data_IF_537086454700
#
_entry.id   IF_537086454700
#
_cell.length_a   1.000
_cell.length_b   1.000
_cell.length_c   1.000
_cell.angle_alpha   90.00
_cell.angle_beta   90.00
_cell.angle_gamma   90.00
#
_symmetry.space_group_name_H-M   'P 1'
#
loop_
_entity.id
_entity.type
_entity.pdbx_description
1 polymer ?
#
# COMPACT_ATOMS: atom_id res chain seq x y z
N UNK A 1 -16.82 19.92 34.80
CA UNK A 1 -16.36 20.28 35.84
C UNK A 1 -14.98 20.04 35.39
N UNK A 2 -13.76 21.00 35.21
CA UNK A 2 -12.59 21.59 35.70
C UNK A 2 -11.93 20.10 36.17
N UNK A 3 -11.29 19.59 35.98
CA UNK A 3 -9.45 20.08 35.14
C UNK A 3 -8.39 18.95 35.74
N UNK A 4 -6.73 19.57 35.27
CA UNK A 4 -6.04 18.56 36.07
C UNK A 4 -5.55 17.73 34.68
N UNK A 5 -4.52 17.83 33.67
CA UNK A 5 -2.77 18.08 34.03
C UNK A 5 -1.78 17.21 34.12
N UNK A 6 -0.81 17.10 33.32
CA UNK A 6 0.12 18.21 33.21
C UNK A 6 1.05 18.27 31.78
N UNK A 7 1.01 19.26 31.25
CA UNK A 7 2.63 19.91 31.17
C UNK A 7 4.05 19.17 31.65
N UNK A 8 4.44 18.76 30.04
CA UNK A 8 5.63 18.27 30.11
C UNK A 8 6.59 18.14 28.72
N UNK A 9 6.71 19.73 27.98
CA UNK A 9 7.90 19.94 26.65
C UNK A 9 7.72 21.67 26.27
N UNK A 10 8.24 21.96 27.79
CA UNK A 10 8.51 23.18 27.11
C UNK A 10 9.61 23.80 28.44
N UNK A 11 10.72 22.55 28.67
CA UNK A 11 12.16 23.73 28.87
C UNK A 11 13.21 22.81 27.92
N UNK A 12 13.54 23.33 27.19
CA UNK A 12 15.10 22.25 26.46
C UNK A 12 14.84 23.19 24.84
N UNK A 13 15.76 24.53 24.85
CA UNK A 13 15.64 25.10 23.54
C UNK A 13 15.74 26.33 24.07
N UNK A 14 17.15 27.27 24.85
CA UNK A 14 17.28 28.09 25.38
C UNK A 14 19.03 28.19 24.41
N UNK A 15 19.37 28.56 23.23
CA UNK A 15 20.95 29.28 22.90
C UNK A 15 20.31 29.21 21.31
N UNK A 16 21.29 30.44 21.02
CA UNK A 16 21.52 30.75 19.87
C UNK A 16 20.28 31.00 18.51
N UNK A 17 19.64 31.92 18.95
CA UNK A 17 19.33 32.83 17.84
C UNK A 17 18.83 32.35 16.95
N UNK A 18 17.51 32.29 16.32
CA UNK A 18 16.83 33.38 14.78
C UNK A 18 15.42 32.39 15.23
N UNK A 19 14.52 32.94 15.86
CA UNK A 19 13.18 32.50 15.68
C UNK A 19 12.16 33.09 14.86
N UNK A 20 12.03 32.79 13.49
CA UNK A 20 10.60 33.08 13.19
C UNK A 20 9.52 32.58 13.59
N UNK A 21 8.45 33.34 14.06
CA UNK A 21 6.98 33.14 14.92
C UNK A 21 6.15 31.69 14.16
N UNK A 22 5.53 30.99 14.18
CA UNK A 22 4.74 29.98 13.90
C UNK A 22 3.53 30.17 14.94
N UNK A 23 2.87 30.79 14.06
CA UNK A 23 1.75 31.41 14.34
C UNK A 23 0.16 30.09 13.57
N UNK A 24 0.04 28.91 13.81
CA UNK A 24 -0.77 27.43 13.00
C UNK A 24 -2.21 28.18 13.43
N UNK A 25 -3.00 28.65 12.63
CA UNK A 25 -4.45 29.08 12.32
C UNK A 25 -4.61 28.38 11.77
N UNK A 26 -5.73 27.04 11.85
CA UNK A 26 -6.50 26.10 11.08
C UNK A 26 -7.76 26.73 11.56
N UNK A 27 -8.17 26.92 9.79
CA UNK A 27 -9.58 27.48 9.82
C UNK A 27 -10.10 26.14 8.89
N UNK A 28 -11.24 25.60 9.76
CA UNK A 28 -11.85 24.11 9.26
C UNK A 28 -13.03 24.75 8.62
N UNK A 29 -12.87 24.56 7.26
CA UNK A 29 -14.10 24.87 6.43
C UNK A 29 -14.87 23.35 6.23
N UNK A 30 -15.94 23.25 6.94
CA UNK A 30 -16.93 22.06 6.42
C UNK A 30 -17.35 22.51 5.60
N UNK A 31 -17.44 21.77 5.05
CA UNK A 31 -18.10 21.68 3.29
C UNK A 31 -18.55 19.84 3.32
N UNK A 32 -20.04 19.92 2.94
CA UNK A 32 -20.36 18.63 2.75
C UNK A 32 -19.82 17.38 1.78
N UNK A 33 -18.99 17.00 1.64
CA UNK A 33 -18.32 15.97 1.02
C UNK A 33 -17.13 15.46 1.18
N UNK A 34 -17.56 14.32 1.44
CA UNK A 34 -16.16 12.85 2.27
C UNK A 34 -15.31 12.96 0.99
N UNK A 35 -14.51 13.59 0.48
CA UNK A 35 -13.32 13.76 -0.22
C UNK A 35 -12.21 13.73 0.54
N UNK A 36 -11.13 13.02 1.33
CA UNK A 36 -10.25 13.82 1.56
C UNK A 36 -9.04 14.59 0.43
N UNK A 37 -8.93 15.97 1.31
CA UNK A 37 -8.03 16.93 0.47
C UNK A 37 -6.54 16.96 0.70
N UNK A 38 -5.79 16.46 0.09
CA UNK A 38 -4.30 16.95 0.66
C UNK A 38 -4.33 18.53 0.93
N UNK A 39 -3.95 18.97 2.15
CA UNK A 39 -3.79 20.16 2.48
C UNK A 39 -2.21 20.99 2.03
N UNK A 40 -1.91 20.98 1.04
CA UNK A 40 -0.22 21.61 0.79
C UNK A 40 -0.19 22.94 1.26
N UNK A 41 0.93 23.31 2.34
CA UNK A 41 1.42 24.86 2.45
C UNK A 41 2.78 24.89 2.00
N UNK A 42 2.49 26.27 1.64
CA UNK A 42 3.19 26.55 0.49
C UNK A 42 3.55 28.23 1.72
N UNK A 43 5.40 27.66 1.50
CA UNK A 43 5.74 29.23 2.63
C UNK A 43 6.64 29.83 1.71
N UNK A 44 6.65 31.17 1.40
CA UNK A 44 7.49 32.18 0.75
C UNK A 44 8.81 32.55 1.87
N UNK A 45 10.18 32.27 1.67
CA UNK A 45 11.30 32.85 2.70
C UNK A 45 10.62 34.76 1.90
N UNK A 46 11.33 35.53 2.57
CA UNK A 46 11.56 37.06 2.58
C UNK A 46 12.33 37.10 1.40
N UNK A 47 13.35 36.44 0.59
CA UNK A 47 14.11 36.51 -0.74
C UNK A 47 13.26 36.62 -1.71
N UNK A 48 12.02 35.67 -1.97
CA UNK A 48 11.34 35.58 -3.02
C UNK A 48 11.60 34.23 -3.93
N UNK A 49 12.27 33.42 -3.19
CA UNK A 49 12.53 32.01 -3.85
C UNK A 49 11.56 31.52 -3.44
N UNK A 50 10.70 30.06 -3.93
CA UNK A 50 9.81 28.98 -3.92
C UNK A 50 11.02 28.33 -3.45
N UNK A 51 10.29 27.88 -1.68
CA UNK A 51 11.17 26.20 -0.90
C UNK A 51 10.06 25.16 -1.65
N UNK A 52 9.83 24.14 -2.23
CA UNK A 52 9.48 23.18 -2.50
C UNK A 52 9.14 21.91 -1.24
N UNK A 53 7.69 21.52 -1.31
CA UNK A 53 6.45 21.33 -0.76
C UNK A 53 6.90 19.74 0.17
N UNK A 54 7.00 19.88 1.30
CA UNK A 54 7.37 18.84 2.22
C UNK A 54 5.63 18.10 2.38
N UNK A 55 5.33 17.20 1.75
CA UNK A 55 3.95 16.71 1.64
C UNK A 55 3.63 15.25 1.92
N UNK A 56 5.29 14.98 2.76
CA UNK A 56 4.81 13.25 3.13
C UNK A 56 4.77 12.66 4.24
N UNK A 57 4.77 13.53 5.46
CA UNK A 57 4.33 12.49 6.40
C UNK A 57 3.28 12.52 6.95
N UNK A 58 1.92 13.24 6.37
CA UNK A 58 0.88 13.58 6.64
C UNK A 58 -0.11 12.23 6.25
N UNK A 59 0.29 11.60 4.90
CA UNK A 59 -0.67 10.69 4.43
C UNK A 59 -0.22 9.38 4.96
N UNK A 60 0.77 9.15 5.61
CA UNK A 60 1.23 7.87 6.14
C UNK A 60 0.26 7.38 7.87
N UNK A 61 0.53 8.44 8.53
CA UNK A 61 -0.79 9.01 9.41
C UNK A 61 -1.83 8.86 9.52
N UNK A 62 -2.75 9.38 8.38
CA UNK A 62 -3.94 9.16 7.93
C UNK A 62 -4.32 7.20 7.48
N UNK A 63 -3.08 6.83 6.75
CA UNK A 63 -3.33 5.07 6.45
C UNK A 63 -3.19 4.17 7.79
N UNK A 64 -2.78 4.53 8.80
CA UNK A 64 -2.80 3.94 10.30
C UNK A 64 -4.38 3.76 10.94
N UNK A 65 -4.91 5.08 10.48
CA UNK A 65 -6.26 5.97 10.98
C UNK A 65 -7.36 4.89 10.09
N UNK A 66 -7.42 4.51 8.58
CA UNK A 66 -8.35 3.74 8.60
C UNK A 66 -8.27 1.94 8.40
N UNK A 67 -6.76 1.53 9.16
CA UNK A 67 -6.91 -0.28 8.91
C UNK A 67 -7.29 -0.61 10.49
N UNK A 68 -8.38 -0.27 10.81
CA UNK A 68 -8.79 -0.95 11.81
C UNK A 68 -10.72 -1.46 11.59
N UNK A 69 -10.32 -2.15 9.88
CA UNK A 69 -11.59 -2.69 9.89
C UNK A 69 -11.72 -4.19 10.75
N UNK A 70 -13.22 -4.10 11.02
CA UNK A 70 -13.59 -5.13 12.24
C UNK A 70 -14.22 -5.51 11.32
N UNK A 71 -13.81 -7.05 11.40
CA UNK A 71 -14.39 -8.31 11.05
C UNK A 71 -15.52 -8.57 11.37
N UNK A 72 -16.74 -9.32 10.74
CA UNK A 72 -17.59 -9.88 10.96
C UNK A 72 -18.16 -11.54 10.17
N UNK A 73 -18.84 -12.01 11.45
CA UNK A 73 -18.90 -13.37 10.76
C UNK A 73 -20.49 -13.84 10.83
N UNK A 74 -20.67 -14.13 9.77
CA UNK A 74 -22.15 -14.15 9.39
C UNK A 74 -22.52 -15.93 9.91
N UNK A 75 -23.34 -15.64 10.55
CA UNK A 75 -23.84 -16.99 11.08
C UNK A 75 -24.81 -17.74 10.09
N UNK A 76 -25.93 -16.95 9.53
CA UNK A 76 -26.86 -17.53 9.15
C UNK A 76 -27.65 -16.70 7.86
N UNK A 77 -28.31 -16.53 6.98
CA UNK A 77 -29.25 -15.99 5.74
C UNK A 77 -30.45 -16.34 5.99
N UNK A 78 -31.21 -15.48 6.67
CA UNK A 78 -32.98 -15.85 6.76
C UNK A 78 -33.66 -15.12 6.15
N UNK A 79 -34.63 -15.43 5.30
CA UNK A 79 -36.32 -14.55 4.72
C UNK A 79 -36.99 -13.59 5.52
N UNK A 80 -36.90 -13.79 6.74
CA UNK A 80 -37.93 -12.90 7.38
C UNK A 80 -37.25 -12.39 8.72
N UNK A 81 -37.34 -11.03 8.96
CA UNK A 81 -37.19 -10.26 10.25
C UNK A 81 -37.11 -11.13 11.27
N UNK A 82 -38.17 -11.58 11.77
CA UNK A 82 -38.58 -12.82 12.86
C UNK A 82 -37.45 -13.93 13.39
N UNK A 83 -37.27 -14.48 11.83
CA UNK A 83 -35.94 -15.47 12.27
C UNK A 83 -34.80 -14.99 12.56
N UNK A 84 -34.67 -13.59 11.84
CA UNK A 84 -33.17 -13.11 12.39
C UNK A 84 -33.50 -13.02 13.73
N UNK A 85 -34.36 -11.79 14.28
CA UNK A 85 -34.49 -11.63 15.38
C UNK A 85 -34.30 -12.57 16.57
N UNK A 86 -34.89 -13.92 16.11
CA UNK A 86 -34.91 -15.49 16.58
C UNK A 86 -33.36 -16.08 17.00
N UNK A 87 -32.56 -15.68 16.00
CA UNK A 87 -30.98 -15.91 15.97
C UNK A 87 -30.59 -14.66 16.65
N UNK A 88 -30.55 -13.84 16.53
CA UNK A 88 -29.91 -12.77 17.32
C UNK A 88 -29.95 -12.88 18.63
N UNK A 89 -31.14 -13.47 19.05
CA UNK A 89 -31.38 -13.53 20.75
C UNK A 89 -30.49 -14.48 20.98
N UNK A 90 -30.68 -15.79 20.16
CA UNK A 90 -29.73 -17.35 20.67
C UNK A 90 -28.62 -16.98 20.96
N UNK A 91 -27.91 -16.59 19.74
CA UNK A 91 -26.61 -15.86 19.86
C UNK A 91 -26.18 -14.57 20.63
N UNK A 92 -27.19 -14.15 21.65
CA UNK A 92 -26.93 -13.32 22.78
C UNK A 92 -27.14 -13.76 24.20
N UNK A 93 -28.11 -15.22 23.83
CA UNK A 93 -28.09 -16.07 25.40
C UNK A 93 -26.68 -17.04 24.33
N UNK A 94 -25.94 -16.95 23.70
CA UNK A 94 -24.87 -17.63 23.96
C UNK A 94 -23.31 -16.56 24.18
N UNK A 95 -23.81 -15.30 24.49
CA UNK A 95 -22.61 -14.51 24.75
C UNK A 95 -22.06 -13.54 23.60
N UNK A 96 -22.34 -13.91 22.40
CA UNK A 96 -21.92 -13.22 21.26
C UNK A 96 -22.79 -11.33 20.92
N UNK A 97 -22.32 -10.65 20.54
CA UNK A 97 -22.98 -9.54 19.97
C UNK A 97 -23.09 -9.94 18.66
N UNK A 98 -24.20 -9.60 18.61
CA UNK A 98 -25.20 -10.13 16.95
C UNK A 98 -25.89 -9.12 16.66
N UNK A 99 -26.12 -8.60 14.91
CA UNK A 99 -27.18 -7.78 14.56
C UNK A 99 -27.44 -8.63 13.32
N UNK A 100 -28.45 -7.95 12.73
CA UNK A 100 -29.19 -8.22 11.37
C UNK A 100 -28.58 -7.14 10.19
N UNK A 101 -28.36 -7.22 9.09
CA UNK A 101 -28.35 -6.61 7.92
C UNK A 101 -28.78 -6.98 6.67
N UNK A 102 -30.00 -6.37 6.21
CA UNK A 102 -30.64 -6.63 5.30
C UNK A 102 -30.28 -6.52 3.52
N UNK A 103 -29.87 -7.50 3.14
CA UNK A 103 -29.16 -7.59 1.56
C UNK A 103 -30.17 -8.32 1.24
N UNK A 104 -30.05 -8.12 -0.43
CA UNK A 104 -30.87 -8.93 -1.37
C UNK A 104 -32.28 -9.80 -1.09
N UNK A 105 -33.07 -9.14 -0.27
CA UNK A 105 -34.37 -9.81 0.56
C UNK A 105 -34.00 -10.38 1.51
N UNK A 106 -32.80 -10.92 1.96
CA UNK A 106 -32.33 -11.81 2.84
C UNK A 106 -31.83 -10.93 4.69
N UNK A 107 -31.96 -11.30 5.61
CA UNK A 107 -31.69 -10.94 6.33
C UNK A 107 -30.22 -11.59 6.60
N UNK A 108 -29.13 -11.13 7.06
CA UNK A 108 -28.30 -11.62 7.29
C UNK A 108 -27.75 -11.29 8.99
N UNK A 109 -27.49 -12.60 9.57
CA UNK A 109 -26.90 -12.58 10.87
C UNK A 109 -25.64 -12.53 11.30
N UNK A 110 -25.41 -11.23 11.72
CA UNK A 110 -23.54 -11.35 11.91
C UNK A 110 -23.48 -11.23 13.39
N UNK A 111 -22.03 -11.78 13.68
CA UNK A 111 -21.82 -11.57 14.90
C UNK A 111 -19.86 -10.81 14.84
N UNK A 112 -20.36 -9.83 15.94
CA UNK A 112 -18.84 -8.73 15.89
C UNK A 112 -19.84 -7.88 16.22
N UNK A 113 -18.51 -6.54 16.43
CA UNK A 113 -17.14 -6.62 15.34
C UNK A 113 -16.00 -6.94 15.91
N UNK A 114 -15.41 -7.88 15.74
CA UNK A 114 -13.85 -8.44 16.39
C UNK A 114 -12.47 -7.44 15.50
N UNK A 115 -11.67 -7.53 16.01
CA UNK A 115 -10.32 -6.87 16.18
C UNK A 115 -9.61 -7.65 15.13
N UNK A 116 -9.21 -8.90 14.86
CA UNK A 116 -8.37 -9.27 14.28
C UNK A 116 -9.36 -10.59 13.63
N UNK A 117 -9.07 -11.35 12.40
CA UNK A 117 -9.12 -12.07 12.01
C UNK A 117 -9.32 -13.80 13.20
N UNK A 118 -8.28 -13.74 13.23
CA UNK A 118 -8.21 -14.86 14.63
C UNK A 118 -8.97 -15.11 15.60
N UNK A 119 -9.91 -13.54 16.37
CA UNK A 119 -10.62 -13.53 17.00
C UNK A 119 -12.32 -13.62 16.15
N UNK A 120 -12.24 -13.72 14.95
CA UNK A 120 -13.47 -14.23 14.39
C UNK A 120 -13.00 -15.44 14.20
N UNK A 121 -12.19 -16.20 13.64
CA UNK A 121 -12.42 -17.25 13.69
C UNK A 121 -12.40 -18.13 14.96
N UNK A 122 -11.84 -18.10 16.18
CA UNK A 122 -11.91 -18.39 17.63
C UNK A 122 -13.55 -18.34 17.95
N UNK A 123 -14.16 -17.19 17.56
CA UNK A 123 -15.62 -17.43 17.25
C UNK A 123 -16.49 -18.33 16.91
N UNK A 124 -16.07 -18.23 15.58
CA UNK A 124 -16.83 -19.95 14.71
C UNK A 124 -16.62 -21.00 15.51
N UNK A 125 -15.41 -20.99 15.70
CA UNK A 125 -15.21 -22.44 16.52
C UNK A 125 -16.00 -22.67 17.56
N UNK A 126 -16.37 -21.60 18.48
CA UNK A 126 -17.16 -21.44 19.70
C UNK A 126 -18.42 -21.50 19.22
N UNK A 127 -19.01 -20.74 18.41
CA UNK A 127 -20.58 -20.87 17.85
C UNK A 127 -20.81 -22.50 17.46
N UNK A 128 -19.96 -23.24 16.53
CA UNK A 128 -19.99 -24.03 16.30
C UNK A 128 -20.39 -25.46 17.17
N UNK A 129 -19.39 -25.21 18.16
CA UNK A 129 -19.23 -25.60 19.69
C UNK A 129 -20.71 -25.84 20.64
N UNK A 130 -20.93 -24.37 20.40
CA UNK A 130 -22.11 -23.73 21.47
C UNK A 130 -23.36 -24.56 20.55
N UNK A 131 -23.72 -24.38 19.59
CA UNK A 131 -24.67 -25.31 18.49
C UNK A 131 -24.39 -27.08 18.89
N UNK A 132 -23.52 -27.27 18.40
CA UNK A 132 -23.50 -29.05 19.07
C UNK A 132 -23.74 -29.66 20.43
N UNK A 133 -23.59 -28.54 21.24
CA UNK A 133 -23.96 -28.61 22.67
C UNK A 133 -25.02 -28.60 23.23
N UNK A 134 -26.10 -27.80 21.99
CA UNK A 134 -27.67 -27.27 22.13
C UNK A 134 -28.09 -28.49 21.77
N UNK A 135 -28.81 -29.95 22.40
CA UNK A 135 -29.87 -30.38 22.60
C UNK A 135 -30.61 -29.88 21.48
N UNK A 136 -31.38 -30.77 20.48
CA UNK A 136 -32.14 -30.89 19.37
C UNK A 136 -33.11 -30.44 20.44
N UNK A 137 -33.82 -29.38 20.37
CA UNK A 137 -35.02 -29.20 21.21
C UNK A 137 -36.12 -30.28 20.94
N UNK A 138 -36.92 -31.14 22.09
CA UNK A 138 -37.90 -31.93 21.35
C UNK A 138 -38.97 -31.48 20.44
N UNK A 139 -38.81 -31.70 19.24
CA UNK A 139 -39.65 -30.88 18.35
C UNK A 139 -40.94 -31.47 18.93
N UNK A 140 -41.59 -30.47 19.15
CA UNK A 140 -43.11 -29.72 19.90
C UNK A 140 -43.95 -30.57 18.56
N UNK A 141 -44.35 -31.56 19.18
CA UNK A 141 -45.07 -32.25 17.89
C UNK A 141 -46.28 -31.65 18.09
N UNK A 142 -46.43 -30.67 16.93
CA UNK A 142 -47.65 -29.63 16.55
C UNK A 142 -48.63 -30.84 16.00
N UNK A 143 -49.65 -31.06 16.74
CA UNK A 143 -50.82 -32.92 16.15
C UNK A 143 -50.90 -31.96 14.93
N UNK A 144 -50.34 -32.04 13.52
CA UNK A 144 -51.01 -32.12 12.41
C UNK A 144 -52.27 -32.82 12.18
N UNK A 145 -53.64 -32.41 12.01
CA UNK A 145 -54.30 -33.78 11.74
C UNK A 145 -54.23 -33.51 10.27
N UNK A 146 -53.39 -34.74 9.87
CA UNK A 146 -53.53 -35.05 8.88
C UNK A 146 -54.67 -35.86 8.42
N UNK A 147 -54.99 -34.99 7.74
CA UNK A 147 -55.98 -36.08 6.75
C UNK A 147 -55.57 -37.48 6.03
N UNK A 148 -55.63 -38.57 6.13
CA UNK A 148 -55.35 -39.44 5.37
C UNK A 148 -55.84 -39.65 4.12
N UNK A 149 -55.00 -39.61 3.40
CA UNK A 149 -55.35 -40.02 1.60
C UNK A 149 -54.57 -41.07 1.41
N UNK A 150 -55.03 -42.33 1.12
CA UNK A 150 -54.81 -43.73 0.74
C UNK A 150 -53.72 -43.72 0.15
N UNK A 151 -52.52 -44.50 0.43
CA UNK A 151 -50.93 -44.90 -0.11
C UNK A 151 -50.96 -45.97 -0.95
N UNK A 152 -50.84 -45.57 -2.34
CA UNK A 152 -50.28 -46.48 -3.39
C UNK A 152 -49.26 -46.92 -3.06
N UNK A 153 -48.59 -48.21 -2.57
CA UNK A 153 -47.29 -48.77 -2.53
C UNK A 153 -46.00 -48.80 -4.02
N UNK A 154 -45.16 -48.08 -3.62
CA UNK A 154 -43.98 -48.06 -4.83
C UNK A 154 -42.99 -47.92 -3.53
N UNK A 155 -41.90 -49.32 -3.37
CA UNK A 155 -41.32 -49.52 -2.95
C UNK A 155 -39.53 -48.91 -4.05
N UNK A 156 -39.13 -47.73 -3.74
CA UNK A 156 -38.55 -47.38 -4.30
C UNK A 156 -36.76 -47.74 -3.59
N UNK A 157 -36.16 -48.23 -4.10
CA UNK A 157 -35.11 -48.68 -3.45
C UNK A 157 -33.74 -47.31 -2.58
N UNK A 158 -34.00 -47.53 -1.93
CA UNK A 158 -32.93 -46.25 -1.27
C UNK A 158 -31.27 -46.37 -1.60
N UNK A 159 -31.18 -45.98 -3.05
CA UNK A 159 -29.17 -45.96 -3.30
C UNK A 159 -28.74 -45.17 -1.97
N UNK A 160 -27.49 -45.90 -1.32
CA UNK A 160 -26.22 -44.93 -0.75
C UNK A 160 -25.87 -44.19 -1.24
N UNK A 161 -26.30 -42.88 -0.79
CA UNK A 161 -25.61 -41.82 -1.62
C UNK A 161 -24.12 -41.65 -1.42
N UNK A 162 -23.45 -41.96 -2.72
CA UNK A 162 -21.92 -41.69 -2.97
C UNK A 162 -21.23 -40.48 -2.31
N UNK A 163 -20.38 -40.63 -1.30
CA UNK A 163 -19.32 -39.78 -0.63
C UNK A 163 -19.13 -38.68 -1.53
N UNK A 164 -19.55 -37.61 -1.00
CA UNK A 164 -19.48 -36.11 -1.88
C UNK A 164 -17.79 -35.96 -2.78
N UNK A 165 -17.86 -36.54 -3.61
CA UNK A 165 -16.68 -36.03 -4.45
C UNK A 165 -16.25 -35.10 -3.93
N UNK A 166 -14.89 -35.11 -2.53
CA UNK A 166 -14.03 -34.08 -2.69
C UNK A 166 -13.97 -32.81 -3.44
N UNK A 167 -14.45 -31.96 -3.96
CA UNK A 167 -14.07 -30.50 -4.83
C UNK A 167 -12.66 -30.25 -4.84
N UNK A 168 -12.19 -30.42 -6.05
CA UNK A 168 -10.86 -30.23 -5.75
C UNK A 168 -10.64 -28.92 -5.74
N UNK A 169 -10.24 -28.11 -5.17
CA UNK A 169 -9.99 -27.09 -4.89
C UNK A 169 -9.44 -26.56 -5.74
N UNK A 170 -9.96 -25.53 -6.66
CA UNK A 170 -9.49 -24.82 -8.13
C UNK A 170 -8.13 -24.37 -7.28
N UNK A 171 -7.63 -24.51 -8.00
CA UNK A 171 -5.79 -24.25 -7.77
C UNK A 171 -6.11 -22.30 -8.31
N UNK A 172 -5.39 -21.69 -6.95
CA UNK A 172 -5.54 -20.40 -7.45
C UNK A 172 -4.70 -20.23 -8.47
N UNK A 173 -5.40 -19.40 -9.50
CA UNK A 173 -4.72 -19.18 -10.88
C UNK A 173 -3.53 -18.27 -10.25
N UNK A 174 -2.38 -18.30 -10.09
CA UNK A 174 -1.20 -17.66 -9.88
C UNK A 174 -0.95 -16.71 -11.39
N UNK A 175 -1.01 -15.47 -11.10
CA UNK A 175 -0.31 -14.57 -12.32
C UNK A 175 0.75 -14.82 -12.20
N UNK A 176 1.72 -14.84 -13.80
CA UNK A 176 2.94 -15.33 -14.12
C UNK A 176 3.82 -13.81 -14.27
N UNK A 177 3.27 -13.36 -15.23
CA UNK A 177 3.74 -12.09 -15.58
C UNK A 177 2.85 -10.82 -15.29
N UNK A 178 3.47 -9.31 -15.47
CA UNK A 178 3.22 -8.78 -15.36
C UNK A 178 3.34 -7.43 -16.23
N UNK A 179 3.18 -6.22 -16.16
CA UNK A 179 3.77 -5.04 -16.55
C UNK A 179 3.39 -3.72 -15.99
N UNK A 180 4.35 -2.96 -15.38
CA UNK A 180 3.55 -1.63 -14.90
C UNK A 180 4.19 -0.40 -15.33
N UNK A 181 3.69 0.87 -15.02
CA UNK A 181 3.87 2.23 -14.96
C UNK A 181 4.18 2.95 -13.53
N UNK A 182 5.36 3.71 -13.33
CA UNK A 182 5.52 4.31 -11.77
C UNK A 182 5.71 5.71 -12.27
N UNK A 183 5.76 6.79 -11.29
CA UNK A 183 5.95 8.06 -11.04
C UNK A 183 6.59 8.28 -9.64
N UNK A 184 7.45 9.10 -9.92
CA UNK A 184 7.98 8.82 -8.47
C UNK A 184 8.66 10.46 -8.21
N UNK A 185 9.42 11.14 -7.26
CA UNK A 185 10.43 12.07 -6.49
C UNK A 185 11.82 11.46 -6.97
N UNK A 186 12.91 12.22 -7.11
CA UNK A 186 14.21 11.40 -7.04
C UNK A 186 15.00 12.44 -6.56
N UNK A 187 15.92 11.76 -5.85
CA UNK A 187 16.95 12.86 -5.43
C UNK A 187 18.36 11.84 -5.57
N UNK A 188 19.23 12.84 -6.12
CA UNK A 188 20.67 12.83 -6.65
C UNK A 188 21.78 13.10 -5.65
N UNK A 189 22.80 12.20 -4.97
CA UNK A 189 24.08 12.79 -4.26
C UNK A 189 25.09 13.62 -5.49
N UNK A 190 25.53 14.44 -5.17
CA UNK A 190 26.32 15.08 -5.60
C UNK A 190 26.95 15.50 -4.96
N UNK A 191 28.14 15.03 -5.38
CA UNK A 191 29.69 15.31 -4.86
C UNK A 191 30.74 16.36 -5.46
N UNK A 192 30.65 17.68 -5.20
CA UNK A 192 32.26 18.17 -6.03
C UNK A 192 33.20 18.58 -5.50
N UNK A 193 34.43 18.01 -6.80
CA UNK A 193 35.76 18.26 -5.76
C UNK A 193 35.76 19.49 -6.07
N UNK A 194 36.57 20.29 -4.58
CA UNK A 194 36.81 21.78 -4.42
C UNK A 194 37.60 22.39 -5.58
N UNK A 195 37.02 23.18 -6.92
CA UNK A 195 37.57 24.00 -7.34
C UNK A 195 37.68 25.32 -6.81
N UNK A 196 38.37 26.12 -7.18
CA UNK A 196 38.49 27.56 -6.63
C UNK A 196 37.52 28.11 -7.66
N UNK A 197 36.96 27.90 -8.59
CA UNK A 197 36.08 28.48 -9.46
C UNK A 197 34.87 28.25 -9.36
N UNK A 198 33.99 29.55 -8.64
CA UNK A 198 32.39 29.59 -8.46
C UNK A 198 31.70 28.95 -9.50
N UNK A 199 30.80 28.28 -9.46
CA UNK A 199 29.94 27.93 -10.96
C UNK A 199 28.84 29.13 -10.35
N UNK A 200 28.19 29.07 -11.97
CA UNK A 200 26.72 30.45 -11.38
C UNK A 200 26.37 29.73 -10.77
N UNK A 201 26.04 28.14 -10.31
CA UNK A 201 25.27 27.35 -9.58
C UNK A 201 25.29 25.84 -9.53
N UNK A 202 25.30 24.97 -8.37
CA UNK A 202 25.64 24.07 -8.14
C UNK A 202 24.32 23.12 -9.32
N UNK A 203 24.51 22.03 -9.24
CA UNK A 203 23.52 21.55 -10.14
C UNK A 203 22.30 20.89 -9.33
N UNK A 204 20.77 20.74 -9.55
CA UNK A 204 20.01 20.80 -9.14
C UNK A 204 19.82 18.92 -8.49
N UNK A 205 19.66 18.98 -7.08
CA UNK A 205 19.50 17.28 -6.64
C UNK A 205 18.37 16.93 -6.77
N UNK A 206 16.94 17.52 -6.98
CA UNK A 206 15.86 16.93 -6.70
C UNK A 206 15.23 16.67 -8.44
N UNK A 207 14.52 15.81 -8.84
CA UNK A 207 13.87 15.26 -9.76
C UNK A 207 12.79 14.45 -10.18
N UNK A 208 12.05 14.68 -10.94
CA UNK A 208 10.82 13.80 -11.56
C UNK A 208 11.29 11.93 -12.06
N UNK A 209 10.48 11.25 -11.62
CA UNK A 209 10.67 9.51 -11.92
C UNK A 209 9.83 9.27 -13.00
N UNK A 210 10.16 8.88 -14.07
CA UNK A 210 9.29 8.01 -14.39
C UNK A 210 9.95 6.43 -14.62
N UNK A 211 9.55 4.87 -14.72
CA UNK A 211 9.47 3.96 -14.97
C UNK A 211 8.50 2.79 -15.34
N UNK A 212 8.82 2.59 -16.14
CA UNK A 212 7.80 0.87 -17.12
C UNK A 212 8.82 -0.23 -16.19
N UNK A 213 7.81 -1.39 -15.90
CA UNK A 213 8.54 -2.61 -15.47
C UNK A 213 7.37 -3.66 -16.34
N UNK A 214 8.68 -4.88 -16.81
CA UNK A 214 7.87 -5.83 -16.70
C UNK A 214 8.55 -6.59 -16.19
N UNK A 215 7.34 -7.50 -15.62
CA UNK A 215 7.80 -8.75 -14.32
C UNK A 215 7.49 -10.03 -14.68
N UNK A 216 8.35 -11.06 -13.75
CA UNK A 216 7.70 -12.37 -13.98
C UNK A 216 7.73 -13.34 -12.26
N UNK A 217 6.84 -13.56 -11.87
CA UNK A 217 6.73 -14.51 -10.49
C UNK A 217 7.31 -15.55 -10.83
N UNK A 218 8.42 -15.88 -10.24
CA UNK A 218 8.83 -17.33 -9.87
C UNK A 218 8.33 -18.51 -9.30
N UNK A 219 8.02 -17.69 -7.79
CA UNK A 219 7.27 -18.29 -6.93
C UNK A 219 6.33 -17.72 -6.70
N UNK A 220 5.56 -17.58 -5.81
CA UNK A 220 4.51 -16.97 -4.87
C UNK A 220 5.25 -16.01 -3.91
N UNK A 221 6.24 -15.94 -3.96
CA UNK A 221 7.12 -14.90 -2.95
C UNK A 221 7.94 -13.99 -3.73
N UNK A 222 8.67 -15.11 -5.07
CA UNK A 222 9.58 -14.23 -5.73
C UNK A 222 9.67 -13.83 -6.54
N UNK A 223 9.70 -12.91 -7.24
CA UNK A 223 9.79 -12.51 -8.64
C UNK A 223 11.20 -11.44 -8.96
N UNK A 224 11.03 -11.46 -10.39
CA UNK A 224 12.28 -10.68 -11.12
C UNK A 224 11.83 -9.69 -11.98
N UNK A 225 11.97 -8.57 -12.27
CA UNK A 225 11.60 -7.41 -13.06
C UNK A 225 12.57 -7.05 -13.95
N UNK A 226 12.48 -6.58 -15.14
CA UNK A 226 13.16 -5.62 -15.84
C UNK A 226 12.33 -4.22 -15.88
N UNK A 227 12.98 -3.03 -15.95
CA UNK A 227 12.70 -2.18 -15.78
C UNK A 227 13.67 -0.77 -16.24
N UNK A 228 13.23 0.14 -17.18
CA UNK A 228 13.34 1.37 -17.35
C UNK A 228 13.17 2.27 -16.86
N UNK A 229 14.15 3.08 -16.29
CA UNK A 229 13.69 4.69 -15.66
C UNK A 229 14.20 6.31 -16.27
N UNK A 230 13.34 6.45 -16.12
CA UNK A 230 13.47 7.96 -16.75
C UNK A 230 13.70 8.86 -15.21
N UNK A 231 15.05 9.77 -14.99
CA UNK A 231 15.16 10.38 -14.08
C UNK A 231 15.13 12.14 -14.67
N UNK A 232 14.69 13.10 -13.86
CA UNK A 232 14.16 14.05 -14.49
C UNK A 232 14.78 15.04 -14.21
N UNK A 233 16.15 15.69 -13.60
CA UNK A 233 16.76 16.97 -12.92
C UNK A 233 16.36 17.86 -13.94
N UNK A 234 16.70 19.26 -13.09
CA UNK A 234 16.81 20.75 -14.41
C UNK A 234 17.82 20.29 -14.93
N UNK A 235 18.95 20.33 -14.41
CA UNK A 235 20.43 20.14 -15.45
C UNK A 235 21.08 19.13 -16.18
N UNK A 236 20.23 17.58 -15.21
CA UNK A 236 20.68 16.00 -15.77
C UNK A 236 19.75 15.38 -16.21
N UNK A 237 20.08 14.78 -16.91
CA UNK A 237 18.40 13.78 -16.96
C UNK A 237 19.55 12.13 -16.42
N UNK A 238 18.85 10.80 -16.61
CA UNK A 238 19.48 9.21 -15.63
C UNK A 238 18.81 8.72 -16.76
N UNK A 239 19.09 8.04 -17.71
CA UNK A 239 18.41 6.85 -17.86
C UNK A 239 18.70 5.59 -17.47
N UNK A 240 17.86 5.23 -16.79
CA UNK A 240 18.64 3.62 -16.12
C UNK A 240 17.60 2.73 -16.94
N UNK A 241 18.47 1.53 -17.25
CA UNK A 241 18.08 0.22 -17.63
C UNK A 241 18.56 -0.96 -16.35
N UNK A 242 17.67 -1.75 -15.64
CA UNK A 242 18.01 -2.64 -14.68
C UNK A 242 16.81 -3.50 -14.27
N UNK A 243 17.67 -4.79 -13.45
CA UNK A 243 17.01 -5.80 -13.24
C UNK A 243 16.92 -5.71 -11.81
N UNK A 244 15.85 -6.46 -11.56
CA UNK A 244 15.51 -6.21 -10.04
C UNK A 244 14.64 -8.03 -9.17
N UNK A 245 15.63 -7.90 -8.52
CA UNK A 245 15.11 -9.73 -7.99
C UNK A 245 14.07 -9.00 -6.37
N UNK A 246 13.18 -10.01 -6.41
CA UNK A 246 11.97 -9.67 -4.94
C UNK A 246 11.80 -10.67 -4.68
N UNK A 247 11.66 -10.01 -3.11
CA UNK A 247 10.96 -11.60 -2.02
C UNK A 247 9.90 -10.50 -1.38
N UNK A 248 8.90 -11.04 -1.91
CA UNK A 248 7.80 -10.23 -1.15
C UNK A 248 7.05 -11.31 -0.08
N UNK A 249 7.16 -10.57 1.01
CA UNK A 249 6.08 -11.16 2.37
C UNK A 249 4.86 -11.83 2.17
N UNK A 250 4.23 -12.65 2.95
CA UNK A 250 3.10 -12.97 3.35
C UNK A 250 2.56 -11.77 3.95
N UNK A 251 1.12 -11.62 3.26
CA UNK A 251 0.29 -10.72 3.26
C UNK A 251 0.02 -9.95 4.65
N UNK A 252 0.18 -9.02 4.59
CA UNK A 252 -0.35 -7.89 6.56
C UNK A 252 -1.82 -7.24 5.94
N UNK A 253 -2.67 -7.19 6.27
CA UNK A 253 -3.62 -6.38 6.35
C UNK A 253 -3.83 -5.81 4.58
N UNK A 254 -3.95 -6.69 3.68
CA UNK A 254 -4.61 -6.43 2.14
C UNK A 254 -2.98 -5.99 1.31
N UNK A 255 -1.77 -5.64 2.27
CA UNK A 255 -0.60 -5.15 1.33
C UNK A 255 0.58 -6.36 1.77
N UNK A 256 1.01 -6.35 0.40
CA UNK A 256 2.34 -7.28 0.70
C UNK A 256 3.41 -6.68 0.46
N UNK A 257 4.48 -6.43 1.38
CA UNK A 257 5.90 -5.85 1.77
C UNK A 257 6.26 -6.84 1.10
N UNK A 258 7.32 -5.98 0.52
CA UNK A 258 8.79 -6.54 -0.42
C UNK A 258 10.12 -5.85 -0.22
N UNK A 259 11.00 -6.77 -0.42
CA UNK A 259 12.55 -6.11 -0.79
C UNK A 259 12.92 -6.78 -1.90
N UNK A 260 14.29 -6.27 -2.10
CA UNK A 260 14.62 -6.55 -3.33
C UNK A 260 16.01 -5.53 -3.47
N UNK A 261 16.98 -6.14 -4.52
CA UNK A 261 18.32 -5.98 -5.08
C UNK A 261 18.05 -5.75 -6.47
N UNK A 262 19.02 -5.00 -6.79
CA UNK A 262 18.96 -4.19 -8.27
C UNK A 262 20.31 -4.33 -8.56
N UNK A 263 20.27 -4.47 -10.08
CA UNK A 263 21.81 -4.77 -10.65
C UNK A 263 21.50 -4.12 -12.23
N UNK A 264 22.43 -2.90 -12.71
CA UNK A 264 22.15 -2.56 -14.11
C UNK A 264 22.97 -1.50 -14.39
N UNK A 265 22.37 -1.02 -15.68
CA UNK A 265 23.52 0.08 -16.03
C UNK A 265 22.55 1.68 -16.10
N UNK A 266 23.13 2.67 -16.06
CA UNK A 266 22.76 4.16 -15.81
C UNK A 266 23.78 4.83 -16.60
N UNK A 267 22.67 5.60 -17.65
CA UNK A 267 23.25 7.20 -18.66
C UNK A 267 22.64 7.98 -17.94
N UNK A 268 23.66 9.27 -17.51
CA UNK A 268 23.68 10.35 -17.22
C UNK A 268 23.84 11.21 -18.44
N UNK A 269 23.25 12.12 -18.92
CA UNK A 269 23.04 13.40 -19.48
C UNK A 269 23.14 14.68 -19.30
N UNK A 270 23.44 15.64 -19.77
CA UNK A 270 23.23 16.82 -19.80
C UNK A 270 22.13 17.69 -20.38
N UNK A 271 21.27 18.03 -19.66
CA UNK A 271 19.54 18.76 -21.11
C UNK A 271 20.43 19.79 -21.05
N UNK A 272 21.37 20.99 -20.66
CA UNK A 272 21.60 21.71 -21.25
C UNK A 272 23.41 21.50 -21.47
N UNK A 273 24.15 22.42 -22.25
CA UNK A 273 25.43 22.27 -21.98
C UNK A 273 25.90 23.21 -20.53
N UNK A 274 26.28 22.24 -19.23
CA UNK A 274 26.50 23.23 -18.14
C UNK A 274 26.96 24.00 -18.37
N UNK A 275 28.39 24.75 -19.29
CA UNK A 275 28.62 26.08 -19.07
C UNK A 275 28.74 26.22 -21.35
N UNK A 276 28.99 27.33 -21.60
CA UNK A 276 28.64 27.67 -23.05
C UNK A 276 31.25 27.35 -23.38
N UNK A 277 31.00 25.96 -22.95
CA UNK A 277 32.62 26.00 -22.81
C UNK A 277 32.80 24.85 -23.92
N UNK A 278 34.37 25.16 -24.74
CA UNK A 278 34.68 24.32 -26.32
C UNK A 278 34.55 22.48 -25.94
N UNK A 279 34.35 22.26 -25.24
CA UNK A 279 34.19 20.37 -24.71
C UNK A 279 33.65 20.68 -23.12
N UNK A 280 32.71 19.97 -23.38
CA UNK A 280 32.06 18.87 -21.85
C UNK A 280 31.53 17.95 -22.20
N UNK A 281 31.82 16.42 -21.14
CA UNK A 281 31.34 15.28 -21.74
C UNK A 281 29.92 15.38 -21.00
N UNK A 282 28.84 15.25 -22.40
CA UNK A 282 27.58 15.59 -22.41
C UNK A 282 26.95 14.44 -21.77
N UNK A 283 27.67 12.92 -21.69
CA UNK A 283 27.03 11.66 -21.43
C UNK A 283 28.16 10.90 -20.52
N UNK A 284 27.84 10.37 -19.54
CA UNK A 284 28.60 9.50 -18.33
C UNK A 284 27.70 8.03 -18.49
N UNK A 285 28.73 6.83 -18.44
CA UNK A 285 27.78 5.78 -18.43
C UNK A 285 28.33 4.55 -16.87
N UNK A 286 27.34 4.62 -16.42
CA UNK A 286 28.10 3.81 -14.73
C UNK A 286 27.46 2.43 -14.66
N UNK A 287 27.75 1.29 -13.60
CA UNK A 287 26.99 0.35 -13.50
C UNK A 287 26.31 0.85 -11.96
N UNK A 288 25.31 0.41 -12.16
CA UNK A 288 24.24 0.89 -10.94
C UNK A 288 24.29 -1.02 -10.11
N UNK A 289 23.58 -0.44 -8.58
CA UNK A 289 23.18 -1.55 -7.95
C UNK A 289 22.65 -0.64 -6.93
N UNK A 290 21.86 -1.89 -5.92
CA UNK A 290 21.05 -1.37 -4.84
C UNK A 290 20.24 -2.01 -4.15
N UNK A 291 19.34 -1.67 -3.19
CA UNK A 291 17.93 -2.25 -3.01
C UNK A 291 16.74 -1.39 -3.30
N UNK A 292 15.67 -2.24 -2.98
CA UNK A 292 15.19 -1.66 -2.60
C UNK A 292 13.69 -2.32 -1.58
N UNK A 293 12.34 -1.45 -1.23
CA UNK A 293 11.58 -1.54 -0.25
C UNK A 293 10.39 -1.28 -0.74
N UNK A 294 9.34 -1.70 -0.78
CA UNK A 294 7.62 -1.63 -0.99
C UNK A 294 6.78 -2.43 -0.61
N UNK A 295 5.59 -2.01 -0.76
CA UNK A 295 4.48 -2.72 -0.68
C UNK A 295 3.69 -2.42 -1.99
N UNK A 296 2.93 -3.44 -1.87
CA UNK A 296 2.05 -3.80 -3.29
C UNK A 296 0.33 -4.37 -2.45
N UNK A 297 -0.84 -3.61 -3.04
CA UNK A 297 -2.02 -3.48 -2.50
C UNK A 297 -2.40 -4.36 -4.38
N UNK A 298 -3.45 -5.17 -3.79
CA UNK A 298 -4.18 -5.69 -5.14
C UNK A 298 -5.98 -4.63 -4.89
N UNK A 299 -5.84 -3.99 -6.09
CA UNK A 299 -7.06 -3.28 -6.44
C UNK A 299 -8.62 -4.15 -6.97
N UNK A 300 -8.13 -5.10 -7.88
CA UNK A 300 -8.90 -6.36 -8.84
C UNK A 300 -8.16 -6.90 -8.89
N UNK A 301 -8.41 -8.28 -9.64
CA UNK A 301 -7.96 -9.45 -9.98
C UNK A 301 -6.57 -9.36 -10.41
N UNK A 302 -6.66 -8.40 -11.79
CA UNK A 302 -5.46 -8.45 -12.31
C UNK A 302 -4.67 -6.98 -11.92
N UNK A 303 -5.53 -5.84 -11.49
CA UNK A 303 -4.74 -4.86 -11.40
C UNK A 303 -4.61 -4.40 -9.61
N UNK A 304 -2.65 -4.22 -9.27
CA UNK A 304 -2.36 -3.77 -8.22
C UNK A 304 -1.94 -2.44 -8.23
N UNK A 305 -2.27 -1.63 -7.04
CA UNK A 305 -1.41 -0.93 -6.98
C UNK A 305 0.07 -1.29 -5.85
N UNK A 306 1.15 -0.12 -6.29
CA UNK A 306 2.06 -0.43 -5.54
C UNK A 306 2.93 0.74 -5.27
N UNK A 307 3.99 0.80 -4.10
CA UNK A 307 5.02 1.67 -3.62
C UNK A 307 5.95 1.43 -3.23
N UNK A 308 7.25 2.18 -3.44
CA UNK A 308 8.47 1.61 -3.19
C UNK A 308 9.42 2.91 -2.62
N UNK A 309 10.38 2.45 -2.11
CA UNK A 309 11.70 3.57 -1.84
C UNK A 309 12.56 2.47 -2.74
N UNK A 310 13.36 2.96 -3.01
CA UNK A 310 14.67 2.63 -3.97
C UNK A 310 15.81 3.51 -3.70
N UNK A 311 17.40 2.92 -3.19
CA UNK A 311 18.41 3.40 -3.25
C UNK A 311 19.40 2.86 -4.60
N UNK A 312 20.08 3.43 -5.16
CA UNK A 312 20.94 3.26 -5.91
C UNK A 312 22.25 3.59 -6.08
N UNK A 313 23.43 2.99 -5.81
CA UNK A 313 24.92 3.86 -6.19
C UNK A 313 25.46 3.30 -7.48
N UNK A 314 26.09 4.38 -7.63
CA UNK A 314 26.18 4.90 -9.22
C UNK A 314 27.46 5.43 -8.88
N UNK A 315 28.63 5.50 -10.08
CA UNK A 315 29.37 6.18 -10.39
C UNK A 315 29.76 7.20 -11.55
N UNK A 316 28.78 8.20 -11.46
CA UNK A 316 28.71 9.39 -12.73
C UNK A 316 29.50 10.27 -12.63
N UNK A 317 31.07 10.24 -13.04
CA UNK A 317 32.16 11.02 -13.17
C UNK A 317 31.84 12.04 -14.45
N UNK A 318 31.88 13.42 -14.18
CA UNK A 318 31.47 14.40 -14.98
C UNK A 318 32.42 15.51 -15.07
N UNK A 319 32.91 16.09 -16.22
CA UNK A 319 34.26 16.80 -16.10
C UNK A 319 33.67 18.14 -17.36
N UNK A 320 33.47 18.93 -17.04
CA UNK A 320 33.11 20.38 -17.23
C UNK A 320 34.40 21.16 -17.61
N UNK A 321 35.37 21.57 -18.39
CA UNK A 321 36.43 22.47 -18.63
C UNK A 321 35.83 23.88 -18.96
N UNK A 322 36.19 24.76 -17.59
CA UNK A 322 36.13 26.40 -17.69
C UNK A 322 37.34 26.96 -18.02
N UNK A 323 37.66 27.37 -19.08
CA UNK A 323 38.83 28.07 -20.01
C UNK A 323 40.04 27.24 -19.56
N UNK A 324 40.63 27.07 -18.32
CA UNK A 324 41.87 26.33 -18.32
C UNK A 324 41.87 25.46 -16.77
N UNK A 325 40.90 25.24 -16.70
CA UNK A 325 40.15 24.65 -15.24
C UNK A 325 39.14 23.53 -16.03
N UNK A 326 39.74 22.25 -15.14
CA UNK A 326 38.07 20.78 -15.16
C UNK A 326 38.40 21.02 -13.72
N UNK A 327 36.80 21.03 -13.63
CA UNK A 327 35.67 20.41 -12.37
C UNK A 327 35.09 19.27 -12.97
N UNK A 328 35.53 18.38 -11.62
CA UNK A 328 34.52 17.01 -11.49
C UNK A 328 34.16 17.53 -10.67
N UNK A 329 32.36 16.81 -11.37
CA UNK A 329 31.43 16.63 -10.54
C UNK A 329 30.75 14.80 -10.47
N UNK A 330 30.80 14.00 -8.94
CA UNK A 330 30.56 12.52 -8.61
C UNK A 330 29.20 12.57 -8.43
N UNK A 331 28.35 11.97 -9.01
CA UNK A 331 27.24 11.81 -8.97
C UNK A 331 26.85 10.07 -8.11
N UNK A 332 26.82 9.87 -6.85
CA UNK A 332 27.39 9.00 -6.29
C UNK A 332 26.07 7.81 -5.62
N UNK A 333 25.03 8.40 -5.44
CA UNK A 333 24.17 7.96 -5.72
C UNK A 333 22.45 8.38 -5.82
N UNK A 334 21.33 7.80 -5.73
CA UNK A 334 20.39 8.40 -6.79
C UNK A 334 18.83 7.39 -5.31
N UNK A 335 18.26 8.45 -4.69
CA UNK A 335 17.11 7.62 -4.04
C UNK A 335 15.74 8.54 -4.45
N UNK A 336 14.96 7.40 -4.70
CA UNK A 336 13.65 7.41 -5.20
C UNK A 336 12.54 6.96 -4.46
N UNK A 337 11.42 7.72 -4.58
CA UNK A 337 10.33 7.38 -3.79
C UNK A 337 9.07 7.12 -4.72
N UNK A 338 8.41 6.18 -5.71
CA UNK A 338 7.66 6.44 -6.46
C UNK A 338 6.61 5.30 -6.01
N UNK A 339 5.30 5.44 -6.56
CA UNK A 339 3.80 5.14 -6.61
C UNK A 339 3.70 4.37 -8.03
N UNK A 340 3.03 3.28 -8.21
CA UNK A 340 2.87 2.76 -9.56
C UNK A 340 1.78 1.83 -9.69
N UNK A 341 1.23 1.22 -10.81
CA UNK A 341 -0.18 0.74 -11.31
C UNK A 341 0.46 -0.45 -12.23
N UNK A 342 0.14 -1.61 -11.87
CA UNK A 342 0.67 -3.17 -11.91
C UNK A 342 -0.69 -3.52 -12.76
N UNK A 343 -0.66 -4.55 -14.00
CA UNK A 343 -1.55 -5.53 -14.52
C UNK A 343 -0.51 -6.71 -14.84
N UNK A 344 -1.55 -7.79 -13.90
CA UNK A 344 -0.93 -9.02 -13.97
C UNK A 344 -1.87 -9.89 -14.55
N UNK A 345 -1.12 -11.02 -15.54
CA UNK A 345 -1.87 -11.71 -16.66
C UNK A 345 -1.99 -13.09 -16.03
#
# INVERSE_FOLDING_TARGET
MFSYFPYYLYYILKSSRAISAFLLFSITLRLPLNIPYCVCYTYRNLKGRAVKVVCFLSCFLYFSVFASQDFFVQVTSVKTKDNASYMIKRLKDYGFSSHSKKENNLHKVLVGPFKTRKQADEAVKLIIKKISQAQPHPKKVIPISIKKKKKGKSSKKTAIPEPPKQKKEKSINYHKAFIGVNFGGAYVNINNSKSTTTLASEPDKDGLSYELEAGYYLTSNLYATLNYQRVQLTDVDFDNGFSSFNYRFDKLHDIYPYIGLIAGYSRMQWNEDPITALSSDEESFSFIGGAQLGAEMFMFQDISLYMYYRYLIMDHLTKIKVLSQTQEFSHDSLQNFNFGLRYNF
#
